data_IF_466773348430
#
_entry.id   IF_466773348430
#
_cell.length_a   1.000
_cell.length_b   1.000
_cell.length_c   1.000
_cell.angle_alpha   90.00
_cell.angle_beta   90.00
_cell.angle_gamma   90.00
#
_symmetry.space_group_name_H-M   'P 1'
#
loop_
_entity.id
_entity.type
_entity.pdbx_description
1 polymer ?
#
# COMPACT_ATOMS: atom_id res chain seq x y z
N UNK A 1 29.36 -41.64 37.00
CA UNK A 1 30.52 -42.21 37.75
C UNK A 1 30.71 -43.87 36.55
N UNK A 2 31.36 -43.47 35.36
CA UNK A 2 32.39 -44.65 34.68
C UNK A 2 31.78 -45.82 34.74
N UNK A 3 32.48 -46.56 33.50
CA UNK A 3 32.24 -47.60 32.61
C UNK A 3 31.21 -47.86 32.07
N UNK A 4 31.40 -48.02 30.61
CA UNK A 4 32.03 -48.42 29.59
C UNK A 4 32.50 -50.17 29.18
N UNK A 5 32.40 -50.52 28.45
CA UNK A 5 32.76 -51.87 27.40
C UNK A 5 32.01 -53.06 27.72
N UNK A 6 31.59 -53.90 27.08
CA UNK A 6 32.36 -54.33 25.85
C UNK A 6 32.01 -55.97 25.77
N UNK A 7 31.36 -56.44 24.86
CA UNK A 7 31.75 -57.58 24.11
C UNK A 7 30.86 -58.27 23.07
N UNK A 8 31.16 -58.64 21.65
CA UNK A 8 30.66 -59.01 20.91
C UNK A 8 31.33 -60.60 21.40
N UNK A 9 29.75 -61.19 20.49
CA UNK A 9 30.34 -62.99 20.33
C UNK A 9 29.57 -63.12 18.86
N UNK A 10 30.48 -63.53 18.18
CA UNK A 10 30.37 -64.04 16.55
C UNK A 10 30.10 -65.43 16.50
N UNK A 11 29.43 -66.13 15.64
CA UNK A 11 29.44 -67.23 15.33
C UNK A 11 28.39 -67.40 14.27
N UNK A 12 28.69 -67.18 12.91
CA UNK A 12 29.29 -68.50 11.93
C UNK A 12 27.67 -69.67 12.12
N UNK A 13 27.11 -69.56 10.44
CA UNK A 13 26.96 -70.43 9.71
C UNK A 13 26.26 -70.42 8.39
N UNK A 14 26.24 -70.76 6.77
CA UNK A 14 25.65 -71.34 6.22
C UNK A 14 25.09 -70.14 5.18
N UNK A 15 25.13 -69.61 4.15
CA UNK A 15 25.39 -70.54 2.96
C UNK A 15 24.07 -71.44 2.68
N UNK A 16 23.34 -70.74 1.62
CA UNK A 16 23.09 -71.52 0.59
C UNK A 16 22.07 -70.17 -1.14
N UNK A 17 22.29 -70.33 -1.56
CA UNK A 17 21.97 -69.05 -3.01
C UNK A 17 20.76 -70.22 -3.56
N UNK A 18 19.32 -70.12 -3.54
CA UNK A 18 18.79 -70.31 -4.68
C UNK A 18 17.54 -69.70 -5.57
N UNK A 19 17.85 -69.12 -6.46
CA UNK A 19 17.29 -68.22 -7.53
C UNK A 19 15.89 -68.98 -8.06
N UNK A 20 14.75 -68.60 -7.70
CA UNK A 20 13.14 -68.85 -8.64
C UNK A 20 12.97 -68.19 -9.71
N UNK A 21 13.22 -68.32 -10.21
CA UNK A 21 12.16 -67.54 -11.65
C UNK A 21 10.71 -67.90 -11.51
N UNK A 22 9.68 -66.55 -11.61
CA UNK A 22 8.83 -66.70 -11.72
C UNK A 22 8.40 -66.54 -13.36
N UNK A 23 7.53 -67.54 -14.27
CA UNK A 23 7.16 -67.54 -15.91
C UNK A 23 6.07 -66.99 -15.88
N UNK A 24 5.93 -66.08 -16.11
CA UNK A 24 4.26 -65.81 -16.71
C UNK A 24 4.05 -65.56 -18.26
N UNK A 25 3.01 -67.11 -18.61
CA UNK A 25 2.71 -67.68 -19.70
C UNK A 25 1.85 -66.99 -20.37
N UNK A 26 2.73 -66.79 -21.99
CA UNK A 26 2.25 -66.40 -23.00
C UNK A 26 0.47 -66.66 -23.08
N UNK A 27 -0.03 -65.78 -23.32
CA UNK A 27 -1.51 -66.07 -24.39
C UNK A 27 -1.65 -65.03 -25.71
N UNK A 28 -1.62 -65.26 -26.62
CA UNK A 28 -1.13 -65.08 -28.02
C UNK A 28 -2.54 -65.41 -28.78
N UNK A 29 -2.93 -64.29 -29.48
CA UNK A 29 -3.57 -64.68 -30.66
C UNK A 29 -5.12 -63.08 -30.80
N UNK A 30 -4.65 -62.42 -31.91
CA UNK A 30 -5.84 -61.82 -32.39
C UNK A 30 -5.04 -60.53 -33.40
N UNK A 31 -4.86 -61.11 -34.27
CA UNK A 31 -3.94 -60.32 -35.55
C UNK A 31 -5.25 -58.79 -36.61
N UNK A 32 -4.61 -57.85 -36.15
CA UNK A 32 -4.90 -56.85 -37.39
C UNK A 32 -3.61 -55.99 -37.80
N UNK A 33 -3.15 -56.12 -39.09
CA UNK A 33 -2.33 -55.44 -39.68
C UNK A 33 -2.53 -54.20 -39.79
N UNK A 34 -1.82 -53.00 -39.50
CA UNK A 34 -1.25 -51.66 -40.58
C UNK A 34 0.02 -51.06 -40.19
N UNK A 35 1.19 -50.67 -41.05
CA UNK A 35 1.61 -49.48 -41.16
C UNK A 35 2.52 -48.57 -40.03
N UNK A 36 3.53 -49.19 -39.99
CA UNK A 36 4.49 -48.60 -38.97
C UNK A 36 5.29 -47.35 -40.89
N UNK A 37 5.52 -46.21 -40.30
CA UNK A 37 5.85 -45.26 -41.22
C UNK A 37 7.31 -45.19 -41.37
N UNK A 38 7.75 -46.14 -42.39
CA UNK A 38 9.19 -45.56 -42.54
C UNK A 38 10.13 -43.89 -42.39
N UNK A 39 10.93 -44.50 -41.89
CA UNK A 39 11.91 -43.10 -41.09
C UNK A 39 12.21 -42.34 -42.32
N UNK A 40 11.36 -41.25 -42.62
CA UNK A 40 11.72 -40.10 -43.79
C UNK A 40 12.54 -39.33 -43.06
N UNK A 41 13.62 -38.83 -43.95
CA UNK A 41 15.30 -37.91 -43.96
C UNK A 41 14.19 -36.19 -43.09
N UNK A 42 13.93 -36.07 -41.84
CA UNK A 42 13.34 -34.99 -41.35
C UNK A 42 14.35 -33.69 -41.17
N UNK A 43 15.14 -33.38 -41.96
CA UNK A 43 16.09 -32.03 -41.76
C UNK A 43 14.84 -30.52 -42.63
N UNK A 44 13.93 -30.88 -42.29
CA UNK A 44 13.61 -29.85 -43.35
C UNK A 44 12.03 -29.09 -41.59
N UNK A 45 11.83 -30.02 -41.08
CA UNK A 45 11.03 -29.91 -39.68
C UNK A 45 11.44 -29.04 -38.56
N UNK A 46 12.45 -29.17 -38.71
CA UNK A 46 13.04 -28.33 -37.03
C UNK A 46 13.76 -27.02 -37.81
N UNK A 47 14.13 -26.57 -38.99
CA UNK A 47 13.90 -25.56 -40.31
C UNK A 47 13.04 -24.93 -39.91
N UNK A 48 11.30 -25.32 -40.32
CA UNK A 48 10.28 -24.91 -40.15
C UNK A 48 9.77 -24.20 -38.90
N UNK A 49 10.20 -25.04 -37.78
CA UNK A 49 10.00 -24.82 -36.46
C UNK A 49 10.70 -24.01 -35.82
N UNK A 50 11.80 -24.07 -35.90
CA UNK A 50 12.43 -22.85 -35.92
C UNK A 50 12.53 -21.22 -36.39
N UNK A 51 11.86 -21.63 -37.88
CA UNK A 51 11.67 -20.14 -38.33
C UNK A 51 10.04 -19.46 -37.97
N UNK A 52 9.32 -20.41 -37.47
CA UNK A 52 7.96 -20.32 -36.68
C UNK A 52 8.22 -20.13 -34.87
N UNK A 53 8.93 -20.22 -34.73
CA UNK A 53 9.31 -19.80 -33.18
C UNK A 53 10.16 -18.00 -33.70
N UNK A 54 10.79 -17.95 -33.88
CA UNK A 54 11.55 -16.70 -34.54
C UNK A 54 10.22 -15.50 -34.91
N UNK A 55 9.51 -16.24 -36.10
CA UNK A 55 8.36 -15.19 -36.63
C UNK A 55 7.35 -14.93 -35.25
N UNK A 56 7.05 -15.69 -34.02
CA UNK A 56 6.57 -15.43 -33.47
C UNK A 56 6.73 -14.39 -32.58
N UNK A 57 8.65 -14.85 -31.92
CA UNK A 57 8.98 -13.98 -31.27
C UNK A 57 9.29 -12.44 -31.94
N UNK A 58 9.49 -12.30 -32.58
CA UNK A 58 9.55 -11.08 -33.79
C UNK A 58 8.40 -9.92 -33.59
N UNK A 59 7.01 -11.09 -33.91
CA UNK A 59 5.74 -10.12 -33.36
C UNK A 59 5.37 -9.72 -32.12
N UNK A 60 5.75 -10.79 -31.43
CA UNK A 60 5.56 -10.28 -29.61
C UNK A 60 6.57 -9.42 -29.11
N UNK A 61 7.61 -9.05 -29.94
CA UNK A 61 9.09 -7.91 -29.66
C UNK A 61 7.97 -6.55 -30.74
N UNK A 62 7.25 -6.81 -31.90
CA UNK A 62 6.92 -5.83 -31.82
C UNK A 62 5.57 -5.12 -31.52
N UNK A 63 5.06 -6.34 -31.09
CA UNK A 63 3.55 -5.63 -30.28
C UNK A 63 3.86 -5.11 -29.16
N UNK A 64 5.50 -5.75 -28.10
CA UNK A 64 5.49 -4.76 -26.87
C UNK A 64 6.32 -3.51 -27.58
N UNK A 65 6.93 -3.20 -28.64
CA UNK A 65 7.02 -1.97 -29.06
C UNK A 65 6.28 -1.14 -28.96
N UNK A 66 5.17 -1.70 -29.79
CA UNK A 66 3.63 -0.91 -29.76
C UNK A 66 2.86 -0.27 -29.04
N UNK A 67 3.07 -1.38 -27.48
CA UNK A 67 2.72 -0.90 -26.61
C UNK A 67 3.41 0.12 -25.75
N UNK A 68 4.56 0.07 -26.15
CA UNK A 68 5.48 1.12 -25.19
C UNK A 68 5.20 2.51 -25.97
N UNK A 69 5.44 2.35 -27.56
CA UNK A 69 5.03 3.76 -28.03
C UNK A 69 3.14 4.35 -27.61
N UNK A 70 2.53 3.23 -27.29
CA UNK A 70 0.86 4.05 -26.98
C UNK A 70 1.39 4.09 -25.49
N UNK A 71 1.92 3.62 -24.77
CA UNK A 71 2.46 4.04 -23.33
C UNK A 71 3.44 5.58 -23.16
N UNK A 72 4.06 5.94 -23.86
CA UNK A 72 4.49 7.30 -24.28
C UNK A 72 3.54 8.10 -24.66
N UNK A 73 2.88 7.75 -25.64
CA UNK A 73 1.96 8.88 -26.33
C UNK A 73 0.88 9.32 -25.45
N UNK A 74 0.49 8.26 -24.49
CA UNK A 74 -0.90 7.97 -22.90
C UNK A 74 -0.26 9.52 -21.49
N UNK A 75 1.19 8.67 -21.94
CA UNK A 75 1.90 9.69 -20.84
C UNK A 75 1.94 10.80 -21.23
N UNK A 76 1.98 11.27 -22.72
CA UNK A 76 2.38 12.71 -22.84
C UNK A 76 1.03 13.31 -22.63
N UNK A 77 -0.13 13.09 -23.30
CA UNK A 77 -1.35 13.49 -22.98
C UNK A 77 -1.93 13.50 -21.62
N UNK A 78 -1.66 12.31 -20.62
CA UNK A 78 -1.83 12.71 -19.08
C UNK A 78 -0.73 13.99 -18.35
N UNK A 79 0.75 14.13 -19.34
CA UNK A 79 0.68 15.60 -18.98
C UNK A 79 0.42 16.65 -19.08
N UNK A 80 -0.13 16.24 -20.37
CA UNK A 80 -0.59 17.54 -21.46
C UNK A 80 -2.07 18.24 -19.70
N UNK A 81 -2.85 17.09 -19.50
CA UNK A 81 -3.71 17.31 -18.84
C UNK A 81 -3.52 17.78 -17.34
N UNK A 82 -2.49 17.23 -16.65
CA UNK A 82 -2.18 17.48 -15.93
C UNK A 82 -1.67 19.27 -15.40
N UNK A 83 -0.50 19.45 -16.87
CA UNK A 83 -0.48 21.10 -16.85
C UNK A 83 -1.69 21.93 -17.39
N UNK A 84 -2.35 21.66 -17.70
CA UNK A 84 -3.75 22.41 -17.76
C UNK A 84 -4.51 22.62 -16.61
N UNK A 85 -4.99 21.43 -15.58
CA UNK A 85 -5.49 21.96 -14.73
C UNK A 85 -4.49 22.58 -13.55
N UNK A 86 -3.37 22.75 -13.75
CA UNK A 86 -2.55 23.28 -12.80
C UNK A 86 -2.69 24.49 -13.30
N UNK A 87 -2.17 24.99 -14.86
CA UNK A 87 -2.49 26.40 -14.93
C UNK A 87 -3.51 26.96 -14.87
N UNK A 88 -5.28 26.07 -14.73
CA UNK A 88 -6.67 26.74 -13.93
C UNK A 88 -6.33 26.83 -12.86
N UNK A 89 -5.23 25.88 -11.68
CA UNK A 89 -5.40 26.62 -10.36
C UNK A 89 -5.01 27.87 -10.16
N UNK A 90 -3.70 27.77 -11.05
CA UNK A 90 -2.83 29.23 -10.69
C UNK A 90 -3.82 30.28 -11.14
N UNK A 91 -4.68 30.73 -12.66
CA UNK A 91 -5.74 31.13 -12.83
C UNK A 91 -6.84 31.72 -11.68
N UNK A 92 -7.10 30.59 -11.04
CA UNK A 92 -8.25 30.67 -10.36
C UNK A 92 -8.10 31.13 -8.59
N UNK A 93 -6.60 30.93 -7.69
CA UNK A 93 -5.58 31.34 -7.10
C UNK A 93 -5.61 33.10 -7.47
N UNK A 94 -5.51 33.94 -8.68
CA UNK A 94 -5.20 34.75 -9.68
C UNK A 94 -6.60 35.68 -9.09
N UNK A 95 -7.61 35.14 -9.58
CA UNK A 95 -8.54 35.70 -9.68
C UNK A 95 -9.50 35.89 -7.72
N UNK A 96 -9.10 34.74 -6.96
CA UNK A 96 -9.38 35.06 -5.96
C UNK A 96 -8.74 35.91 -4.83
N UNK A 97 -7.45 36.25 -5.05
CA UNK A 97 -6.34 37.64 -4.87
C UNK A 97 -6.71 39.00 -5.32
N UNK A 98 -7.65 38.62 -6.39
CA UNK A 98 -7.96 40.23 -6.90
C UNK A 98 -9.36 40.74 -6.39
N UNK A 99 -10.12 39.27 -5.74
CA UNK A 99 -11.45 40.20 -4.89
C UNK A 99 -11.57 40.27 -3.41
N UNK A 100 -10.53 40.27 -2.86
CA UNK A 100 -10.28 41.42 -1.50
C UNK A 100 -10.78 42.73 -1.63
N UNK A 101 -11.75 43.07 -0.67
CA UNK A 101 -11.61 44.28 -0.43
C UNK A 101 -10.74 45.33 0.44
N UNK A 102 -10.69 46.40 -0.44
CA UNK A 102 -9.80 47.55 0.27
C UNK A 102 -10.56 47.86 2.03
N UNK A 103 -9.61 47.80 2.88
CA UNK A 103 -10.10 48.58 4.23
C UNK A 103 -10.29 50.30 4.35
N UNK A 104 -11.06 50.64 4.63
CA UNK A 104 -11.56 52.29 4.70
C UNK A 104 -10.76 52.30 5.96
N UNK A 105 -10.12 53.41 5.27
CA UNK A 105 -8.99 53.88 6.66
C UNK A 105 -10.08 55.00 7.47
N UNK A 106 -9.40 54.65 8.90
CA UNK A 106 -10.02 55.46 9.68
C UNK A 106 -9.10 56.65 10.39
N UNK A 107 -10.03 57.60 10.24
CA UNK A 107 -9.20 59.13 10.60
C UNK A 107 -8.95 59.26 12.17
N UNK A 108 -7.96 59.71 12.85
CA UNK A 108 -7.73 60.06 14.07
C UNK A 108 -7.97 61.64 14.25
N UNK A 109 -8.55 61.81 15.36
CA UNK A 109 -8.67 63.33 15.66
C UNK A 109 -7.70 63.82 16.30
N UNK A 110 -7.20 64.70 17.02
CA UNK A 110 -6.19 65.52 17.46
C UNK A 110 -6.29 66.24 19.14
N UNK A 111 -6.13 65.47 20.19
CA UNK A 111 -6.30 66.11 21.06
C UNK A 111 -4.41 67.19 22.31
N UNK A 112 -4.42 68.19 21.74
CA UNK A 112 -3.77 69.09 22.69
C UNK A 112 -2.93 68.59 23.93
N UNK A 113 -1.56 69.37 23.95
CA UNK A 113 -0.74 69.24 25.29
C UNK A 113 -0.74 70.32 26.05
N UNK A 114 -0.71 70.08 27.43
CA UNK A 114 -0.16 70.55 28.33
C UNK A 114 1.04 70.03 29.00
N UNK A 115 2.10 71.21 29.65
CA UNK A 115 3.11 70.70 30.01
C UNK A 115 3.56 71.04 31.65
N UNK A 116 4.17 70.65 32.37
CA UNK A 116 5.07 70.51 33.04
C UNK A 116 4.81 70.14 35.13
N UNK A 117 5.42 69.52 35.39
CA UNK A 117 6.19 69.09 36.60
C UNK A 117 5.80 70.48 37.82
N UNK A 118 6.44 70.40 39.24
CA UNK A 118 6.96 68.78 39.96
C UNK A 118 6.57 69.41 41.46
N UNK A 119 6.39 67.78 42.41
CA UNK A 119 7.03 67.82 43.65
C UNK A 119 7.37 66.79 44.20
N UNK A 120 8.28 65.59 45.09
CA UNK A 120 8.51 65.17 46.16
C UNK A 120 7.41 64.64 46.65
N UNK A 121 8.70 62.58 47.40
CA UNK A 121 8.75 62.00 48.57
C UNK A 121 7.22 62.18 49.32
N UNK A 122 6.99 60.86 50.04
CA UNK A 122 7.04 60.03 50.80
C UNK A 122 6.54 58.88 50.58
N UNK A 123 6.76 57.43 51.93
CA UNK A 123 6.85 56.21 51.17
C UNK A 123 5.76 55.73 52.06
N UNK A 124 5.05 54.70 51.37
CA UNK A 124 3.82 53.94 52.09
C UNK A 124 3.65 52.60 51.63
N UNK A 125 4.12 51.65 52.32
CA UNK A 125 3.14 49.85 52.46
C UNK A 125 3.23 49.35 50.97
N UNK A 126 4.02 48.33 50.80
CA UNK A 126 4.56 47.38 49.73
C UNK A 126 3.02 46.53 49.85
N UNK A 127 2.31 46.28 49.09
CA UNK A 127 1.41 44.62 49.07
C UNK A 127 1.55 43.57 48.95
N UNK A 128 1.64 42.76 49.54
CA UNK A 128 2.17 41.37 49.47
C UNK A 128 1.49 40.95 48.49
N UNK A 129 2.69 40.17 47.54
CA UNK A 129 2.68 39.40 46.26
C UNK A 129 2.40 38.35 46.48
N UNK A 130 0.69 38.06 45.94
CA UNK A 130 0.04 36.24 45.45
C UNK A 130 1.01 36.11 44.87
N UNK A 131 1.24 34.97 44.51
CA UNK A 131 1.72 34.09 43.61
C UNK A 131 1.33 33.91 42.21
N UNK A 132 1.59 34.00 41.56
CA UNK A 132 1.23 33.82 40.38
C UNK A 132 0.61 32.08 40.21
N UNK A 133 -0.32 31.63 40.14
CA UNK A 133 -0.91 30.15 39.86
C UNK A 133 -0.02 29.32 38.63
N UNK A 134 0.62 28.62 39.50
CA UNK A 134 1.66 27.86 38.88
C UNK A 134 0.49 26.89 37.44
N UNK A 135 0.65 27.76 36.44
CA UNK A 135 0.33 26.99 34.81
C UNK A 135 1.09 25.47 34.90
N UNK A 136 0.30 24.67 34.85
CA UNK A 136 0.62 23.24 35.26
C UNK A 136 1.58 23.15 33.46
N UNK A 137 2.59 23.06 33.31
CA UNK A 137 3.02 23.27 31.95
C UNK A 137 2.20 22.50 30.80
N UNK A 138 2.11 22.75 29.57
CA UNK A 138 0.96 21.81 28.97
C UNK A 138 1.76 20.54 28.61
N UNK A 139 1.28 19.93 28.33
CA UNK A 139 1.41 18.53 27.82
C UNK A 139 2.64 18.63 26.66
N UNK A 140 3.69 17.67 26.44
CA UNK A 140 4.65 17.69 25.85
C UNK A 140 3.41 17.03 23.97
N UNK A 141 4.12 17.78 23.06
CA UNK A 141 3.78 17.56 21.69
C UNK A 141 2.89 16.39 21.52
N UNK A 142 4.02 15.71 21.64
CA UNK A 142 3.93 13.85 21.42
C UNK A 142 2.16 13.65 22.27
N UNK A 143 2.04 13.80 23.38
CA UNK A 143 0.84 13.32 24.02
C UNK A 143 -0.34 14.09 23.79
N UNK A 144 -0.37 15.61 23.17
CA UNK A 144 -1.49 16.10 22.12
C UNK A 144 -1.86 15.33 20.99
N UNK A 145 -0.50 15.02 19.97
CA UNK A 145 -0.50 14.01 18.91
C UNK A 145 -1.38 12.21 19.24
N UNK A 146 -1.08 11.84 20.10
CA UNK A 146 -1.89 10.45 20.98
C UNK A 146 -3.53 10.65 20.95
N UNK A 147 -3.84 11.73 21.66
CA UNK A 147 -5.22 12.21 21.63
C UNK A 147 -5.74 12.27 20.31
N UNK A 148 -5.37 13.24 19.45
CA UNK A 148 -5.81 13.82 18.54
C UNK A 148 -5.84 12.32 17.81
N UNK A 149 -4.91 11.49 17.47
CA UNK A 149 -5.06 9.99 16.82
C UNK A 149 -6.30 9.75 17.42
N UNK A 150 -6.64 9.09 18.60
CA UNK A 150 -7.97 8.53 18.77
C UNK A 150 -8.52 8.99 19.09
N UNK A 151 -9.03 10.40 18.59
CA UNK A 151 -10.15 11.13 18.48
C UNK A 151 -10.40 11.35 17.26
N UNK A 152 -9.47 10.61 16.12
CA UNK A 152 -9.33 10.98 14.51
C UNK A 152 -10.59 10.93 14.06
N UNK A 153 -11.07 11.49 13.21
CA UNK A 153 -12.75 10.99 12.22
C UNK A 153 -12.39 9.77 11.12
N UNK A 154 -12.76 8.32 11.10
CA UNK A 154 -11.90 7.44 10.39
C UNK A 154 -13.40 7.00 9.35
N UNK A 155 -13.56 6.67 8.11
CA UNK A 155 -13.98 6.19 7.12
C UNK A 155 -13.82 5.51 6.73
N UNK A 156 -14.49 4.00 6.85
CA UNK A 156 -14.07 2.81 6.11
C UNK A 156 -14.65 2.37 5.31
N UNK A 157 -13.99 1.88 4.02
CA UNK A 157 -14.78 1.00 2.96
C UNK A 157 -13.74 -0.39 2.59
N UNK A 158 -14.56 -1.22 2.99
CA UNK A 158 -13.89 -2.81 3.10
C UNK A 158 -14.93 -3.64 2.26
N UNK A 159 -14.62 -4.21 1.07
CA UNK A 159 -15.37 -5.00 0.25
C UNK A 159 -15.29 -6.03 0.56
N UNK A 160 -14.29 -6.71 1.93
CA UNK A 160 -14.94 -8.31 1.98
C UNK A 160 -15.82 -8.23 2.64
N UNK A 161 -16.46 -7.48 3.85
CA UNK A 161 -17.89 -7.32 4.47
C UNK A 161 -18.93 -7.85 3.97
N UNK A 162 -18.97 -7.57 1.91
CA UNK A 162 -20.02 -8.03 1.42
C UNK A 162 -19.63 -9.53 1.01
N UNK A 163 -18.66 -10.02 1.19
CA UNK A 163 -18.36 -11.52 0.90
C UNK A 163 -19.06 -12.32 2.35
N UNK A 164 -18.94 -12.19 3.73
CA UNK A 164 -18.69 -12.29 4.45
C UNK A 164 -17.40 -12.89 5.19
N UNK A 165 -16.37 -12.40 4.59
CA UNK A 165 -15.14 -13.01 4.91
C UNK A 165 -14.52 -12.19 5.91
N UNK A 166 -13.34 -12.86 6.30
CA UNK A 166 -12.51 -11.83 7.76
C UNK A 166 -12.48 -10.32 6.90
N UNK A 167 -12.12 -9.51 8.26
CA UNK A 167 -12.46 -8.20 7.87
C UNK A 167 -11.63 -7.35 8.88
N UNK A 168 -10.46 -7.90 8.17
CA UNK A 168 -9.05 -7.70 8.94
C UNK A 168 -8.71 -5.73 9.46
N UNK A 169 -9.30 -4.97 8.44
CA UNK A 169 -9.22 -3.28 8.80
C UNK A 169 -10.03 -3.31 9.65
N UNK A 170 -11.38 -3.63 9.45
CA UNK A 170 -11.95 -3.41 10.96
C UNK A 170 -11.49 -3.91 11.89
N UNK A 171 -11.10 -5.05 12.02
CA UNK A 171 -10.77 -5.93 13.02
C UNK A 171 -9.73 -4.91 13.70
N UNK A 172 -8.26 -4.35 12.84
CA UNK A 172 -7.65 -3.37 13.41
C UNK A 172 -8.28 -2.20 13.79
N UNK A 173 -9.15 -1.46 13.62
CA UNK A 173 -10.21 -0.23 14.24
C UNK A 173 -10.76 -0.74 15.58
N UNK A 174 -10.94 -1.58 15.38
CA UNK A 174 -11.73 -2.47 16.74
C UNK A 174 -10.77 -2.54 17.92
N UNK A 175 -9.80 -3.35 17.24
CA UNK A 175 -9.11 -4.00 18.73
C UNK A 175 -7.79 -2.78 18.98
N UNK A 176 -7.70 -1.56 18.41
CA UNK A 176 -6.95 -0.59 18.71
C UNK A 176 -7.64 0.55 18.81
N UNK A 177 -9.00 0.47 19.50
CA UNK A 177 -10.03 0.91 20.07
C UNK A 177 -10.27 2.28 19.53
N UNK A 178 -10.52 2.48 17.92
CA UNK A 178 -10.26 3.64 17.34
C UNK A 178 -11.97 3.67 17.41
N UNK A 179 -12.80 4.75 17.03
CA UNK A 179 -14.39 5.79 16.34
C UNK A 179 -14.15 5.70 15.15
N UNK A 180 -14.82 5.17 14.07
CA UNK A 180 -15.13 4.77 12.95
C UNK A 180 -16.61 5.15 12.00
N UNK A 181 -16.48 5.89 11.17
CA UNK A 181 -17.36 5.19 10.04
C UNK A 181 -17.62 4.02 9.20
N UNK A 182 -18.35 3.02 9.47
CA UNK A 182 -18.06 1.76 8.57
C UNK A 182 -19.21 1.87 7.38
N UNK A 183 -18.92 1.66 6.57
CA UNK A 183 -19.47 1.58 4.91
C UNK A 183 -19.95 0.30 4.28
N UNK A 184 -18.39 -0.62 5.49
CA UNK A 184 -18.53 -1.88 4.83
C UNK A 184 -18.57 -1.84 3.17
N UNK A 185 -19.03 -2.67 2.14
CA UNK A 185 -18.94 -2.91 0.64
C UNK A 185 -19.94 -2.04 0.11
N UNK A 186 -20.67 -0.87 1.17
CA UNK A 186 -21.99 -0.43 0.26
C UNK A 186 -21.02 0.95 -0.45
N UNK A 187 -20.90 1.01 -1.44
CA UNK A 187 -20.00 1.43 -2.09
C UNK A 187 -20.60 3.10 -2.73
N UNK A 188 -22.14 3.18 -2.75
CA UNK A 188 -22.94 4.25 -2.77
C UNK A 188 -22.81 5.19 -1.41
N UNK A 189 -23.09 4.64 -0.35
CA UNK A 189 -22.86 5.21 1.54
C UNK A 189 -21.03 5.55 1.32
N UNK A 190 -20.42 4.59 1.01
CA UNK A 190 -18.82 5.62 0.64
C UNK A 190 -18.44 6.82 -0.07
N UNK A 191 -19.32 6.98 -0.88
CA UNK A 191 -19.29 8.29 -2.08
C UNK A 191 -20.09 9.16 -1.63
N UNK A 192 -21.56 8.77 -1.00
CA UNK A 192 -21.82 9.68 -0.06
C UNK A 192 -21.02 10.38 0.98
N UNK A 193 -20.22 9.47 1.80
CA UNK A 193 -19.95 10.07 2.81
C UNK A 193 -18.25 11.12 2.41
N UNK A 194 -17.49 10.31 1.05
CA UNK A 194 -16.39 11.08 0.60
C UNK A 194 -16.96 12.31 0.01
N UNK A 195 -17.97 12.72 -0.76
CA UNK A 195 -18.58 13.71 -1.09
C UNK A 195 -19.56 15.14 -0.52
N UNK A 196 -19.58 14.15 1.09
CA UNK A 196 -20.33 14.85 2.09
C UNK A 196 -20.53 16.70 2.34
N UNK A 197 -18.42 16.84 2.18
CA UNK A 197 -18.32 17.96 3.07
C UNK A 197 -17.34 17.38 3.92
N UNK A 198 -17.51 16.69 5.02
CA UNK A 198 -17.12 16.23 5.88
C UNK A 198 -15.66 16.19 5.56
N UNK A 199 -14.66 16.59 7.31
CA UNK A 199 -13.33 16.81 6.84
C UNK A 199 -12.74 15.53 7.52
N UNK A 200 -12.65 14.44 6.51
CA UNK A 200 -12.33 12.62 7.25
C UNK A 200 -10.28 13.36 7.84
N UNK A 201 -9.78 12.50 9.08
CA UNK A 201 -8.98 12.72 9.08
C UNK A 201 -7.65 11.87 8.83
N UNK A 202 -8.76 10.42 8.58
CA UNK A 202 -8.23 9.34 7.78
C UNK A 202 -9.66 8.55 7.02
N UNK A 203 -9.39 8.47 5.67
CA UNK A 203 -9.88 7.55 4.75
C UNK A 203 -8.99 6.67 4.49
N UNK A 204 -9.92 5.38 4.75
CA UNK A 204 -9.62 4.08 3.96
C UNK A 204 -9.96 3.22 3.26
N UNK A 205 -9.72 2.72 2.13
CA UNK A 205 -9.91 1.77 1.19
C UNK A 205 -9.72 0.59 0.76
N UNK A 206 -10.01 -0.32 1.37
CA UNK A 206 -9.54 -1.50 1.12
C UNK A 206 -10.26 -2.64 0.59
N UNK A 207 -9.80 -2.83 -0.64
CA UNK A 207 -10.52 -3.51 -1.88
C UNK A 207 -9.67 -4.72 -2.35
N UNK A 208 -10.26 -5.95 -1.78
CA UNK A 208 -10.13 -6.80 -1.82
C UNK A 208 -10.63 -8.48 -3.24
N UNK A 209 -12.01 -7.64 -2.95
CA UNK A 209 -12.99 -8.52 -3.46
C UNK A 209 -12.39 -8.17 -5.15
N UNK A 210 -11.93 -9.37 -5.63
CA UNK A 210 -11.57 -9.38 -7.45
C UNK A 210 -13.22 -9.16 -8.53
N UNK A 211 -14.06 -8.71 -7.99
CA UNK A 211 -15.37 -8.10 -8.48
C UNK A 211 -16.28 -6.57 -9.10
N UNK A 212 -15.56 -6.01 -7.77
CA UNK A 212 -16.55 -4.59 -7.25
C UNK A 212 -15.66 -3.47 -7.12
N UNK A 213 -14.62 -3.05 -7.11
CA UNK A 213 -14.25 -1.91 -7.19
C UNK A 213 -14.08 -1.33 -8.84
N UNK A 214 -14.80 0.32 -8.46
CA UNK A 214 -14.33 1.09 -9.93
C UNK A 214 -13.35 2.09 -10.02
N UNK A 215 -12.98 2.24 -10.97
CA UNK A 215 -11.94 3.42 -10.47
C UNK A 215 -12.28 4.88 -10.72
N UNK A 216 -13.68 5.41 -9.76
CA UNK A 216 -14.35 6.73 -9.81
C UNK A 216 -13.50 6.89 -8.49
N UNK A 217 -13.36 5.99 -7.39
CA UNK A 217 -13.17 6.07 -5.98
C UNK A 217 -12.17 6.73 -5.89
N UNK A 218 -10.96 6.65 -6.33
CA UNK A 218 -9.40 7.32 -6.63
C UNK A 218 -9.30 8.70 -6.84
N UNK A 219 -10.24 8.85 -7.79
CA UNK A 219 -11.12 10.76 -7.79
C UNK A 219 -11.13 11.23 -6.44
N UNK A 220 -12.17 10.58 -5.76
CA UNK A 220 -12.66 11.23 -4.94
C UNK A 220 -11.93 10.70 -3.34
N UNK A 221 -10.56 9.85 -3.34
CA UNK A 221 -9.92 9.78 -2.55
C UNK A 221 -8.61 11.12 -2.53
N UNK A 222 -8.51 10.92 -4.15
CA UNK A 222 -7.34 11.92 -4.20
C UNK A 222 -7.27 13.07 -3.62
N UNK A 223 -8.80 13.76 -4.25
CA UNK A 223 -9.54 15.16 -3.12
C UNK A 223 -9.55 14.79 -1.60
N UNK A 224 -10.15 13.70 -1.35
CA UNK A 224 -9.42 14.30 0.31
C UNK A 224 -8.19 13.99 0.89
N UNK A 225 -6.91 13.47 -0.28
CA UNK A 225 -5.61 13.74 -0.05
C UNK A 225 -5.13 15.35 0.03
N UNK A 226 -6.04 15.94 -1.05
CA UNK A 226 -5.35 16.96 -1.46
C UNK A 226 -6.53 18.57 -0.31
N UNK A 227 -7.41 17.87 0.40
CA UNK A 227 -7.76 18.71 1.69
C UNK A 227 -7.20 18.45 2.79
N UNK A 228 -6.12 17.72 3.01
CA UNK A 228 -5.57 17.56 4.03
C UNK A 228 -5.84 15.74 4.60
N UNK A 229 -6.20 15.01 4.09
CA UNK A 229 -6.58 14.23 4.97
C UNK A 229 -5.40 13.01 4.84
N UNK A 230 -5.10 11.68 6.11
CA UNK A 230 -4.31 10.47 5.49
C UNK A 230 -5.51 9.68 4.94
N UNK A 231 -4.81 9.13 4.19
CA UNK A 231 -5.61 8.12 3.31
C UNK A 231 -4.98 6.55 3.31
N UNK A 232 -5.15 5.43 3.56
CA UNK A 232 -4.84 4.07 3.17
C UNK A 232 -6.05 3.02 2.13
N UNK A 233 -4.57 2.89 1.07
CA UNK A 233 -5.70 2.32 0.10
C UNK A 233 -4.67 0.92 -0.08
N UNK A 234 -5.86 -0.20 0.10
CA UNK A 234 -5.21 -1.52 -0.52
C UNK A 234 -6.56 -2.01 -1.39
N UNK A 235 -5.25 -2.23 -2.64
CA UNK A 235 -5.96 -2.81 -4.28
C UNK A 235 -4.89 -3.38 -4.76
N UNK A 236 -5.63 -5.13 -4.44
CA UNK A 236 -4.13 -5.99 -5.32
C UNK A 236 -3.88 -5.84 -6.72
N UNK A 237 -5.21 -5.69 -7.41
CA UNK A 237 -5.82 -5.46 -8.64
C UNK A 237 -5.48 -3.59 -9.24
N UNK A 238 -3.98 -3.15 -9.30
CA UNK A 238 -4.16 -2.05 -9.61
C UNK A 238 -4.28 -1.77 -11.13
N UNK A 239 -3.61 -2.81 -11.80
CA UNK A 239 -3.18 -3.16 -13.63
C UNK A 239 -5.01 -2.64 -13.88
N UNK A 240 -6.06 -3.03 -13.48
CA UNK A 240 -7.11 -3.27 -13.64
C UNK A 240 -7.85 -1.18 -13.92
N UNK A 241 -6.98 -0.84 -13.04
CA UNK A 241 -7.50 0.82 -13.27
C UNK A 241 -6.06 2.00 -13.23
N UNK A 242 -5.24 1.05 -13.44
CA UNK A 242 -3.88 1.83 -13.86
C UNK A 242 -3.28 3.11 -14.91
N UNK A 243 -4.46 2.76 -16.42
CA UNK A 243 -4.75 3.68 -17.14
C UNK A 243 -5.85 4.75 -17.26
N UNK A 244 -6.77 4.50 -15.79
CA UNK A 244 -7.65 4.52 -15.36
C UNK A 244 -7.44 6.40 -14.66
N UNK A 245 -8.36 6.35 -13.54
CA UNK A 245 -8.44 7.36 -12.55
C UNK A 245 -7.85 8.06 -11.47
N UNK A 246 -6.83 6.78 -10.98
CA UNK A 246 -5.89 6.94 -10.44
C UNK A 246 -4.67 6.95 -10.32
N UNK A 247 -4.07 7.73 -12.28
CA UNK A 247 -3.31 7.59 -12.07
C UNK A 247 -2.72 8.91 -11.76
N UNK A 248 -3.25 9.91 -11.88
CA UNK A 248 -2.95 11.25 -11.23
C UNK A 248 -2.58 10.82 -9.27
N UNK A 249 -3.43 10.05 -8.89
CA UNK A 249 -2.61 10.20 -7.30
C UNK A 249 -1.24 9.08 -7.41
N UNK A 250 -1.06 8.21 -8.49
CA UNK A 250 0.17 7.29 -8.26
C UNK A 250 1.51 8.60 -8.81
N UNK A 251 0.95 9.52 -10.22
CA UNK A 251 1.93 10.02 -10.17
C UNK A 251 2.30 11.16 -9.16
N UNK A 252 1.54 11.95 -8.82
CA UNK A 252 1.72 12.92 -7.28
C UNK A 252 2.28 12.05 -6.12
N UNK A 253 2.03 11.01 -5.87
CA UNK A 253 2.55 10.25 -4.92
C UNK A 253 4.15 9.97 -5.22
N UNK A 254 4.63 9.39 -6.49
CA UNK A 254 5.88 9.24 -6.67
C UNK A 254 6.12 7.45 -7.55
N UNK A 255 4.58 7.04 -7.32
CA UNK A 255 4.89 5.59 -7.42
C UNK A 255 4.08 5.19 -9.39
N UNK A 256 4.30 3.72 -9.81
CA UNK A 256 3.77 3.47 -10.63
C UNK A 256 3.71 2.29 -10.91
N UNK A 257 2.48 1.81 -11.56
CA UNK A 257 2.49 0.04 -11.94
C UNK A 257 3.67 -0.86 -12.48
N UNK A 258 4.31 -1.71 -11.89
CA UNK A 258 5.69 -2.31 -12.33
C UNK A 258 4.91 -3.07 -13.38
N UNK A 259 4.00 -4.03 -12.67
CA UNK A 259 3.54 -5.34 -13.24
C UNK A 259 2.78 -6.13 -12.31
N UNK A 260 2.50 -7.20 -12.75
CA UNK A 260 1.89 -8.20 -11.98
C UNK A 260 2.54 -9.13 -11.10
N UNK A 261 2.03 -9.06 -9.82
CA UNK A 261 2.89 -10.34 -9.10
C UNK A 261 1.89 -11.84 -9.43
N UNK A 262 2.71 -12.70 -10.39
CA UNK A 262 2.04 -13.86 -10.85
C UNK A 262 2.97 -15.14 -10.16
N UNK A 263 2.23 -15.48 -9.45
CA UNK A 263 3.00 -16.58 -8.80
C UNK A 263 1.95 -18.21 -9.62
N UNK A 264 2.84 -19.03 -10.63
CA UNK A 264 2.49 -20.10 -10.80
C UNK A 264 1.72 -21.21 -10.25
N UNK A 265 0.48 -21.73 -10.72
CA UNK A 265 -0.08 -22.90 -9.43
C UNK A 265 0.92 -24.05 -9.19
N UNK A 266 1.97 -24.34 -10.00
CA UNK A 266 2.73 -25.25 -10.25
C UNK A 266 4.76 -25.03 -9.34
N UNK A 267 3.96 -23.68 -9.26
CA UNK A 267 5.58 -23.05 -8.51
C UNK A 267 5.20 -23.44 -6.84
N UNK A 268 6.19 -23.42 -6.19
CA UNK A 268 6.49 -23.42 -4.60
C UNK A 268 5.82 -22.46 -4.14
N UNK A 269 4.62 -22.34 -3.52
CA UNK A 269 3.51 -20.98 -3.05
C UNK A 269 4.46 -19.94 -1.86
N UNK A 270 5.65 -19.76 -2.35
CA UNK A 270 6.67 -18.84 -1.05
C UNK A 270 6.40 -17.86 -1.43
N UNK A 271 4.85 -17.24 -0.65
CA UNK A 271 4.50 -15.85 -0.91
C UNK A 271 6.08 -14.79 0.34
N UNK A 272 6.51 -14.27 0.16
CA UNK A 272 7.33 -13.70 1.22
C UNK A 272 7.39 -12.03 0.50
N UNK A 273 6.99 -11.46 1.57
CA UNK A 273 7.31 -9.65 1.37
C UNK A 273 8.21 -9.47 2.09
N UNK A 274 9.55 -8.52 1.95
CA UNK A 274 10.60 -7.81 2.62
C UNK A 274 10.11 -6.37 3.23
N UNK A 275 10.41 -6.19 4.47
CA UNK A 275 10.60 -4.91 4.48
C UNK A 275 11.75 -4.20 4.26
N UNK A 276 11.91 -3.59 2.79
CA UNK A 276 12.68 -2.85 2.07
C UNK A 276 13.28 -1.67 3.15
N UNK A 277 12.76 -0.81 4.19
CA UNK A 277 12.94 0.00 4.95
C UNK A 277 12.62 -0.55 6.07
N UNK A 278 13.44 -1.53 7.06
CA UNK A 278 13.67 -2.38 7.87
C UNK A 278 12.57 -1.37 9.04
N UNK A 279 13.55 -0.65 9.50
CA UNK A 279 13.64 0.37 10.52
C UNK A 279 11.97 1.43 10.23
N UNK A 280 11.40 1.24 9.63
CA UNK A 280 9.98 2.15 9.02
C UNK A 280 9.14 1.76 10.13
N UNK A 281 8.49 2.89 10.97
CA UNK A 281 7.55 3.06 12.37
C UNK A 281 6.20 2.09 11.49
N UNK A 282 5.69 2.15 10.80
CA UNK A 282 4.49 0.94 9.88
C UNK A 282 5.36 -0.59 10.28
N UNK A 283 6.22 -0.88 10.78
CA UNK A 283 6.78 -2.38 11.21
C UNK A 283 6.90 -2.19 12.35
N UNK A 284 7.07 -0.74 13.12
CA UNK A 284 7.25 -1.32 14.58
C UNK A 284 6.31 -0.64 15.30
N UNK A 285 5.67 0.48 14.79
CA UNK A 285 4.91 1.15 16.38
C UNK A 285 2.96 1.15 15.82
N UNK A 286 2.36 0.48 16.64
CA UNK A 286 2.26 0.55 17.68
C UNK A 286 3.27 -0.63 17.80
N UNK A 287 2.92 -2.03 16.97
CA UNK A 287 3.16 -3.41 17.17
C UNK A 287 4.71 -4.03 16.72
N UNK A 288 4.96 -5.18 17.24
CA UNK A 288 6.37 -5.37 16.68
C UNK A 288 6.01 -6.82 16.63
N UNK A 289 7.13 -7.01 15.75
CA UNK A 289 7.57 -8.89 15.67
C UNK A 289 6.97 -9.40 14.40
N UNK A 290 6.18 -8.67 13.84
CA UNK A 290 5.47 -9.14 12.88
C UNK A 290 5.86 -9.59 11.73
N UNK A 291 5.93 -10.81 10.69
CA UNK A 291 6.72 -11.01 9.48
C UNK A 291 5.66 -11.50 8.42
N UNK A 292 5.61 -11.22 6.94
CA UNK A 292 4.75 -11.27 5.86
C UNK A 292 6.06 -12.11 4.99
N UNK A 293 7.32 -13.74 5.71
CA UNK A 293 7.57 -14.02 5.31
C UNK A 293 7.65 -15.76 5.06
N UNK A 294 8.22 -16.49 4.26
CA UNK A 294 7.65 -17.40 4.02
C UNK A 294 5.88 -18.33 4.35
N UNK A 295 5.36 -17.43 3.70
CA UNK A 295 3.61 -17.94 3.53
C UNK A 295 3.83 -18.65 2.69
N UNK A 296 2.69 -19.43 2.39
CA UNK A 296 1.97 -20.65 1.40
C UNK A 296 0.93 -19.80 0.80
N UNK A 297 0.72 -20.01 -0.34
CA UNK A 297 -0.62 -19.12 -1.22
C UNK A 297 -1.40 -19.99 -0.47
N UNK A 298 -2.60 -19.23 -0.05
CA UNK A 298 -4.17 -19.88 0.68
C UNK A 298 -4.90 -19.70 -0.47
N UNK A 299 -4.88 -18.65 -1.64
CA UNK A 299 -6.15 -18.70 -2.87
C UNK A 299 -5.17 -19.63 -3.51
N UNK A 300 -4.79 -20.62 -3.17
CA UNK A 300 -3.87 -21.79 -3.98
C UNK A 300 -4.39 -22.27 -5.69
N UNK A 301 -5.89 -21.56 -6.14
CA UNK A 301 -6.04 -21.60 -7.48
C UNK A 301 -6.32 -20.22 -7.86
N UNK A 302 -5.95 -19.33 -7.18
CA UNK A 302 -5.66 -17.76 -8.09
C UNK A 302 -4.03 -17.59 -8.07
N UNK A 303 -3.42 -17.59 -9.39
CA UNK A 303 -2.01 -17.42 -9.18
C UNK A 303 -1.53 -16.20 -9.17
N UNK A 304 -2.65 -15.09 -9.42
CA UNK A 304 -2.42 -13.78 -8.83
C UNK A 304 -2.31 -13.80 -7.39
N UNK A 305 -1.24 -12.29 -7.21
CA UNK A 305 -0.66 -12.31 -5.75
C UNK A 305 -0.92 -10.62 -5.73
N UNK A 306 -1.73 -9.92 -6.63
CA UNK A 306 -1.76 -8.27 -6.85
C UNK A 306 -1.10 -7.78 -7.40
N UNK A 307 -0.58 -6.95 -7.60
CA UNK A 307 0.16 -5.75 -8.12
C UNK A 307 1.75 -5.19 -7.58
N UNK A 308 2.96 -5.23 -8.14
CA UNK A 308 3.76 -4.44 -8.07
C UNK A 308 4.09 -3.33 -8.35
N UNK A 309 4.75 -2.50 -7.42
CA UNK A 309 4.93 -1.08 -7.55
C UNK A 309 6.68 -0.60 -8.00
N UNK A 310 6.78 0.44 -8.81
CA UNK A 310 8.30 0.32 -8.62
C UNK A 310 8.06 2.38 -8.18
N UNK A 311 9.24 2.77 -8.10
CA UNK A 311 9.51 4.65 -7.97
C UNK A 311 9.50 5.25 -9.04
N UNK A 312 9.33 6.30 -8.97
CA UNK A 312 9.22 7.23 -10.21
C UNK A 312 10.21 8.36 -10.04
N UNK A 313 10.55 9.28 -10.80
CA UNK A 313 11.28 10.43 -10.24
C UNK A 313 10.48 11.90 -9.87
N UNK A 314 9.35 11.66 -10.04
CA UNK A 314 8.13 12.56 -9.48
C UNK A 314 8.08 11.90 -8.01
N UNK A 315 7.52 12.77 -6.67
CA UNK A 315 6.78 12.35 -5.61
C UNK A 315 7.31 12.46 -4.87
N UNK A 316 7.40 12.11 -3.65
CA UNK A 316 8.20 11.93 -1.97
C UNK A 316 8.20 10.48 -1.61
N UNK A 317 7.81 10.00 -2.39
CA UNK A 317 7.22 8.11 -2.31
C UNK A 317 8.57 7.12 -1.71
N UNK A 318 8.50 6.70 -0.58
CA UNK A 318 9.44 5.72 -0.13
C UNK A 318 8.65 3.85 -0.10
N UNK A 319 9.19 3.11 -0.48
CA UNK A 319 9.05 1.39 -0.71
C UNK A 319 9.25 1.27 0.33
N UNK A 320 7.82 0.78 1.08
CA UNK A 320 8.42 0.15 2.42
C UNK A 320 8.51 -1.08 2.04
N UNK A 321 8.04 -2.04 1.47
CA UNK A 321 8.25 -3.43 1.28
C UNK A 321 8.01 -4.08 -0.24
N UNK A 322 8.38 -4.85 -0.41
CA UNK A 322 8.68 -5.41 -1.77
C UNK A 322 9.25 -6.75 -1.95
N UNK A 323 8.65 -7.71 -2.88
CA UNK A 323 9.15 -9.42 -3.11
C UNK A 323 10.34 -9.83 -3.02
N UNK A 324 11.51 -8.89 -3.54
CA UNK A 324 12.80 -8.68 -3.44
C UNK A 324 13.26 -7.98 -2.61
N UNK A 325 14.26 -8.55 -1.24
CA UNK A 325 14.80 -7.82 -0.25
C UNK A 325 15.94 -6.88 -0.99
N UNK A 326 16.03 -7.09 -1.58
CA UNK A 326 17.38 -6.39 -2.64
C UNK A 326 16.82 -5.33 -3.39
N UNK A 327 15.52 -5.10 -3.82
CA UNK A 327 15.23 -4.16 -5.20
C UNK A 327 14.19 -3.13 -4.27
N UNK A 328 15.34 -2.29 -3.87
CA UNK A 328 14.65 -0.79 -3.23
C UNK A 328 13.93 0.13 -3.95
N UNK A 329 13.24 0.27 -5.06
CA UNK A 329 13.25 1.08 -6.25
C UNK A 329 11.57 0.49 -6.85
N UNK A 330 11.55 -0.80 -6.89
CA UNK A 330 10.98 -1.34 -7.58
C UNK A 330 10.69 -3.02 -7.36
N UNK A 331 9.64 -4.05 -7.63
CA UNK A 331 8.61 -5.28 -7.10
C UNK A 331 8.23 -4.65 -5.50
N UNK A 332 7.61 -3.57 -5.24
CA UNK A 332 7.49 -2.92 -4.10
C UNK A 332 5.89 -3.39 -4.06
N UNK A 333 5.30 -4.05 -2.99
CA UNK A 333 3.86 -3.92 -2.59
C UNK A 333 2.98 -3.13 -1.58
N UNK A 334 4.26 -2.12 -1.39
CA UNK A 334 3.51 -1.23 0.28
C UNK A 334 4.76 0.34 0.24
N UNK A 335 3.95 1.33 -0.21
CA UNK A 335 4.52 2.35 -0.52
C UNK A 335 3.90 3.85 0.61
N UNK A 336 4.92 4.18 1.09
CA UNK A 336 4.32 5.72 1.52
C UNK A 336 4.34 6.89 0.95
N UNK A 337 3.95 7.81 0.94
CA UNK A 337 3.88 9.12 0.13
C UNK A 337 3.25 10.33 0.90
N UNK A 338 2.81 11.59 0.22
CA UNK A 338 2.81 13.17 0.64
C UNK A 338 2.79 13.20 2.01
N UNK A 339 4.22 13.26 2.86
CA UNK A 339 4.78 13.34 3.73
C UNK A 339 4.36 12.23 4.95
N UNK A 340 4.07 10.95 4.50
CA UNK A 340 3.77 9.82 5.47
C UNK A 340 2.31 9.88 5.39
N UNK A 341 1.41 10.73 5.34
CA UNK A 341 -0.24 11.03 5.45
C UNK A 341 -0.77 9.39 4.37
N UNK A 342 -0.03 9.10 3.23
CA UNK A 342 -0.54 8.44 2.21
C UNK A 342 -0.05 6.93 2.05
N UNK A 343 -0.48 5.86 2.45
CA UNK A 343 0.11 4.22 2.30
C UNK A 343 -0.69 3.68 1.24
N UNK A 344 -0.27 3.01 -0.05
CA UNK A 344 -0.29 2.33 -0.92
C UNK A 344 -0.19 0.59 -0.72
N UNK A 345 -0.98 -0.26 -0.63
CA UNK A 345 -0.91 -1.25 -0.33
C UNK A 345 -1.18 -2.68 -1.83
N UNK A 346 -0.62 -3.72 -2.08
CA UNK A 346 -0.82 -3.94 -3.48
C UNK A 346 -1.41 -5.30 -3.28
N UNK A 347 -0.18 -6.22 -2.42
CA UNK A 347 -0.54 -7.19 -1.97
C UNK A 347 -1.74 -8.17 -1.14
N UNK A 348 -2.26 -9.33 -1.89
CA UNK A 348 -3.52 -9.51 -1.48
C UNK A 348 -3.41 -9.76 0.81
N UNK A 349 -4.32 -9.25 1.38
CA UNK A 349 -3.61 -9.45 2.75
C UNK A 349 -4.09 -10.96 3.16
N UNK A 350 -5.23 -11.31 2.70
CA UNK A 350 -5.59 -12.39 3.18
C UNK A 350 -5.27 -13.61 2.62
N UNK A 351 -4.05 -13.15 1.83
CA UNK A 351 -3.12 -14.66 2.20
C UNK A 351 -1.87 -15.00 3.24
N UNK A 352 -1.89 -13.97 4.65
CA UNK A 352 -1.35 -13.48 5.28
C UNK A 352 -1.62 -14.24 6.52
N UNK A 353 -0.88 -14.44 7.94
CA UNK A 353 -1.69 -14.52 9.10
C UNK A 353 -2.49 -13.52 9.70
N UNK A 354 -3.58 -13.86 10.13
CA UNK A 354 -4.65 -12.70 10.70
C UNK A 354 -3.95 -12.26 11.47
N UNK A 355 -3.25 -12.74 12.53
CA UNK A 355 -2.36 -11.88 13.96
C UNK A 355 -1.12 -10.91 12.71
N UNK A 356 -0.29 -11.01 12.09
CA UNK A 356 0.56 -10.14 11.04
C UNK A 356 -0.13 -9.14 10.15
N UNK A 357 -1.02 -9.89 10.23
CA UNK A 357 -1.74 -8.34 8.57
C UNK A 357 -2.53 -7.13 9.72
N UNK A 358 -3.34 -7.53 11.07
CA UNK A 358 -4.02 -7.10 12.08
C UNK A 358 -2.85 -5.70 12.65
N UNK A 359 -1.78 -6.50 13.29
CA UNK A 359 -0.76 -5.93 13.58
C UNK A 359 -0.84 -4.63 12.49
N UNK A 360 -0.20 -4.80 11.60
CA UNK A 360 0.56 -3.95 10.44
C UNK A 360 -0.50 -2.85 9.55
N UNK A 361 -1.82 -3.17 10.06
CA UNK A 361 -2.77 -2.33 9.80
C UNK A 361 -2.87 -1.39 11.02
N UNK A 362 -3.24 -2.08 12.02
CA UNK A 362 -2.77 -0.85 13.31
C UNK A 362 -1.73 -0.16 13.05
N UNK A 363 -0.64 -0.70 12.59
CA UNK A 363 1.15 0.26 12.76
C UNK A 363 0.47 1.31 11.39
N UNK A 364 -0.37 1.10 10.18
CA UNK A 364 -0.48 1.51 8.87
C UNK A 364 -1.48 3.18 9.33
N UNK A 365 -2.58 2.62 10.21
CA UNK A 365 -3.45 3.46 10.46
C UNK A 365 -2.67 4.35 11.63
N UNK A 366 -2.14 4.47 12.33
CA UNK A 366 -1.53 4.74 13.48
C UNK A 366 0.00 6.07 13.09
N UNK A 367 0.35 5.06 11.72
CA UNK A 367 1.48 6.38 10.90
C UNK A 367 0.87 7.00 10.17
N UNK A 368 -0.02 6.71 9.71
CA UNK A 368 -0.79 7.81 9.05
C UNK A 368 -1.39 8.64 9.44
N UNK A 369 -1.98 8.45 10.56
CA UNK A 369 -2.77 9.64 11.68
C UNK A 369 -1.80 10.73 12.20
N UNK A 370 -0.60 9.49 12.88
CA UNK A 370 0.57 10.34 13.27
C UNK A 370 0.80 11.83 12.10
N UNK A 371 1.26 11.28 10.94
CA UNK A 371 1.68 12.21 9.92
C UNK A 371 0.54 13.02 9.78
N UNK A 372 -0.57 12.66 9.36
CA UNK A 372 -1.80 13.84 9.38
C UNK A 372 -1.83 15.12 9.81
N UNK A 373 -1.53 14.44 11.67
CA UNK A 373 -1.81 15.72 12.72
C UNK A 373 -0.11 16.41 13.14
N UNK A 374 1.08 16.16 12.43
CA UNK A 374 2.08 16.50 12.49
C UNK A 374 2.64 17.10 11.00
N UNK A 375 1.44 16.97 10.16
CA UNK A 375 1.96 17.71 8.45
C UNK A 375 0.85 18.74 8.56
N UNK A 376 -0.80 18.41 8.96
CA UNK A 376 -1.56 19.39 8.98
C UNK A 376 -1.53 20.90 8.66
N UNK A 377 -1.43 21.33 7.68
CA UNK A 377 -1.80 23.32 8.28
C UNK A 377 -2.53 23.49 9.41
N UNK A 378 -1.62 23.95 10.57
CA UNK A 378 -2.57 24.45 11.76
C UNK A 378 -3.37 25.31 11.16
N UNK A 379 -4.51 25.14 10.86
CA UNK A 379 -5.81 26.21 10.80
C UNK A 379 -5.98 26.77 12.12
N UNK A 380 -5.56 28.04 12.12
CA UNK A 380 -5.55 28.80 13.34
C UNK A 380 -7.05 28.79 13.96
N UNK A 381 -6.20 28.93 15.34
CA UNK A 381 -7.69 29.69 16.20
C UNK A 381 -8.50 30.69 16.20
#
# INVERSE_FOLDING_TARGET
MDNATGQSHLARLGILKTSIFIAVIFTLGGSAACQIPLISTGSDASYQATKAALDVQATLLAQQATNQAQAVNLGAEATRMAQEVQATVLAQQATDMAALPTPVAAQPTPQEAVAASPTTEAPTSAPTSVPPPTQEPPPPLEENVDAQIKAARILLYEDMSGRGELRLVKEALDMAGYSYTDDGSAQGWFKDHLLSGEDWDLVIYSSETRKRATGEYFVYLFDQIKKGAAVIIEIWNLDEFEFGKIAPLLASCGVELHKDWFIPITSPPVLSVWWLVPEHPVFHEPNEGMTLRNYTNFWWDDPDKGDLLKLTAGGDATMLAGIKAEEKSSYGTLATCFQGRVIIQTHSTHEYRREDITQMWENMIYYVLKNHFLTAPKSGY
#
